data_IF_410304988117
#
_entry.id   IF_410304988117
#
_cell.length_a   1.000
_cell.length_b   1.000
_cell.length_c   1.000
_cell.angle_alpha   90.00
_cell.angle_beta   90.00
_cell.angle_gamma   90.00
#
_symmetry.space_group_name_H-M   'P 1'
#
loop_
_entity.id
_entity.type
_entity.pdbx_description
1 polymer ?
#
# COMPACT_ATOMS: atom_id res chain seq x y z
N UNK A 1 -6.79 -27.96 27.30
CA UNK A 1 -7.59 -27.07 26.30
C UNK A 1 -6.58 -25.59 26.49
N UNK A 2 -5.37 -26.06 26.75
CA UNK A 2 -4.65 -24.07 26.66
C UNK A 2 -3.44 -25.13 25.12
N UNK A 3 -3.40 -26.44 24.87
CA UNK A 3 -2.65 -26.49 23.60
C UNK A 3 -3.13 -25.48 22.11
N UNK A 4 -4.49 -25.71 22.06
CA UNK A 4 -5.13 -25.17 20.82
C UNK A 4 -4.66 -23.55 21.09
N UNK A 5 -5.49 -23.03 22.16
CA UNK A 5 -4.56 -21.38 22.27
C UNK A 5 -3.31 -21.09 22.50
N UNK A 6 -2.17 -21.96 22.68
CA UNK A 6 -1.02 -21.56 22.47
C UNK A 6 -0.32 -21.79 21.28
N UNK A 7 -1.26 -22.97 20.59
CA UNK A 7 -0.84 -23.23 19.07
C UNK A 7 -0.99 -21.74 18.12
N UNK A 8 -2.58 -21.48 18.33
CA UNK A 8 -2.81 -20.23 18.04
C UNK A 8 -2.16 -19.51 18.54
N UNK A 9 -1.88 -18.92 19.25
CA UNK A 9 -0.71 -17.77 19.85
C UNK A 9 0.13 -17.71 19.10
N UNK A 10 0.62 -18.85 18.76
CA UNK A 10 2.34 -19.41 18.19
C UNK A 10 2.09 -18.79 16.62
N UNK A 11 0.98 -19.25 15.98
CA UNK A 11 0.55 -18.65 14.81
C UNK A 11 0.59 -17.65 14.06
N UNK A 12 -0.03 -17.10 15.65
CA UNK A 12 -0.62 -15.93 15.39
C UNK A 12 0.79 -14.68 15.92
N UNK A 13 1.55 -15.09 16.63
CA UNK A 13 2.81 -14.08 16.90
C UNK A 13 3.74 -14.60 15.80
N UNK A 14 4.36 -15.66 15.10
CA UNK A 14 5.33 -16.01 14.55
C UNK A 14 4.87 -16.15 13.00
N UNK A 15 3.91 -16.57 12.47
CA UNK A 15 3.02 -16.11 10.98
C UNK A 15 2.77 -15.29 10.41
N UNK A 16 1.15 -14.83 11.34
CA UNK A 16 0.79 -13.93 10.48
C UNK A 16 0.07 -13.47 11.15
N UNK A 17 0.05 -11.42 11.21
CA UNK A 17 -0.42 -10.44 11.84
C UNK A 17 -1.53 -9.60 11.23
N UNK A 18 -2.42 -9.90 12.03
CA UNK A 18 -4.12 -8.95 11.27
C UNK A 18 -3.72 -7.66 11.70
N UNK A 19 -3.66 -6.73 10.39
CA UNK A 19 -4.03 -5.39 10.81
C UNK A 19 -5.06 -4.97 9.85
N UNK A 20 -5.92 -3.93 10.32
CA UNK A 20 -7.05 -3.18 9.91
C UNK A 20 -6.22 -2.22 8.86
N UNK A 21 -7.15 -2.03 7.61
CA UNK A 21 -7.10 -0.89 6.64
C UNK A 21 -7.68 0.69 7.20
N UNK A 22 -6.77 1.77 7.94
CA UNK A 22 -7.15 2.90 8.31
C UNK A 22 -7.76 3.75 7.22
N UNK A 23 -6.79 3.44 6.27
CA UNK A 23 -6.78 4.95 5.07
C UNK A 23 -7.57 4.26 3.62
N UNK A 24 -7.53 5.23 2.68
CA UNK A 24 -7.83 4.74 1.42
C UNK A 24 -6.75 5.38 0.76
N UNK A 25 -5.64 4.89 0.93
CA UNK A 25 -4.26 4.93 -0.08
C UNK A 25 -4.19 3.89 -1.06
N UNK A 26 -4.99 2.96 -0.83
CA UNK A 26 -4.64 1.46 -1.63
C UNK A 26 -5.78 0.83 -2.33
N UNK A 27 -7.22 1.91 -2.51
CA UNK A 27 -8.43 1.89 -3.14
C UNK A 27 -7.52 1.61 -4.25
N UNK A 28 -8.55 0.74 -5.54
CA UNK A 28 -9.62 0.09 -5.03
C UNK A 28 -9.17 -1.11 -4.57
N UNK A 29 -7.75 -1.64 -4.46
CA UNK A 29 -7.39 -3.03 -3.85
C UNK A 29 -7.95 -3.22 -2.40
N UNK A 30 -7.31 -2.44 -1.81
CA UNK A 30 -7.75 -2.62 -0.17
C UNK A 30 -8.51 -1.22 0.37
N UNK A 31 -9.71 -1.46 0.95
CA UNK A 31 -10.48 -0.57 2.16
C UNK A 31 -10.25 0.01 2.65
N UNK A 32 -11.08 0.95 3.20
CA UNK A 32 -10.90 1.45 4.85
C UNK A 32 -12.20 0.48 5.82
N UNK A 33 -11.53 -0.22 6.57
CA UNK A 33 -12.32 -1.47 7.35
C UNK A 33 -11.68 -2.53 6.72
N UNK A 34 -10.99 -3.22 5.97
CA UNK A 34 -11.05 -4.63 5.44
C UNK A 34 -9.12 -4.31 6.47
N UNK A 35 -9.60 -6.13 7.08
CA UNK A 35 -8.69 -6.53 7.78
C UNK A 35 -7.89 -7.38 6.81
N UNK A 36 -6.70 -7.64 6.88
CA UNK A 36 -5.46 -8.00 6.20
C UNK A 36 -5.00 -9.25 7.10
N UNK A 37 -4.12 -10.25 6.48
CA UNK A 37 -3.23 -11.09 6.84
C UNK A 37 -1.82 -10.98 6.67
N UNK A 38 -0.99 -10.35 7.49
CA UNK A 38 0.31 -9.74 6.88
C UNK A 38 1.49 -11.29 7.14
N UNK A 39 1.95 -11.48 6.02
CA UNK A 39 2.82 -12.85 6.24
C UNK A 39 4.26 -12.18 6.88
N UNK A 40 4.84 -12.21 7.98
CA UNK A 40 6.28 -11.58 8.47
C UNK A 40 7.02 -12.58 7.91
N UNK A 41 7.10 -14.29 7.50
CA UNK A 41 8.32 -14.62 6.95
C UNK A 41 8.39 -14.43 6.25
N UNK A 42 8.04 -13.71 5.13
CA UNK A 42 8.10 -13.71 3.67
C UNK A 42 9.60 -13.28 3.62
N UNK A 43 9.86 -11.80 3.83
CA UNK A 43 10.71 -11.32 4.26
C UNK A 43 11.85 -11.68 5.37
N UNK A 44 11.98 -12.71 5.94
CA UNK A 44 12.76 -13.10 6.78
C UNK A 44 12.22 -12.61 8.15
N UNK A 45 12.94 -13.80 9.33
CA UNK A 45 12.74 -13.89 11.09
C UNK A 45 13.44 -12.81 11.43
N UNK A 46 12.02 -11.68 11.91
CA UNK A 46 12.53 -10.60 12.52
C UNK A 46 12.87 -10.54 14.15
N UNK A 47 13.33 -10.16 15.54
CA UNK A 47 13.26 -10.18 16.52
C UNK A 47 12.44 -8.76 16.78
N UNK A 48 12.93 -8.07 16.77
CA UNK A 48 12.04 -6.53 16.43
C UNK A 48 11.75 -6.14 15.13
N UNK A 49 10.62 -5.30 14.87
CA UNK A 49 9.98 -4.59 13.86
C UNK A 49 11.11 -3.86 12.88
N UNK A 50 12.21 -3.19 13.55
CA UNK A 50 13.38 -2.22 12.70
C UNK A 50 14.52 -2.98 13.07
N UNK A 51 14.84 -4.36 13.23
CA UNK A 51 15.53 -5.17 13.00
C UNK A 51 16.34 -5.80 11.98
N UNK A 52 17.08 -6.16 11.39
CA UNK A 52 17.47 -6.47 10.52
C UNK A 52 17.09 -8.03 10.75
N UNK A 53 16.80 -8.81 9.64
CA UNK A 53 16.07 -10.31 9.75
C UNK A 53 17.74 -11.06 9.90
N UNK A 54 16.96 -12.09 11.76
CA UNK A 54 18.23 -12.66 11.68
C UNK A 54 18.59 -14.23 10.46
N UNK A 55 17.65 -14.42 9.57
CA UNK A 55 17.49 -15.05 8.76
C UNK A 55 16.41 -14.41 7.77
N UNK A 56 17.16 -14.30 6.42
CA UNK A 56 16.68 -13.44 5.06
C UNK A 56 16.44 -14.62 4.54
N UNK A 57 14.73 -14.68 3.88
CA UNK A 57 14.13 -15.73 3.21
C UNK A 57 13.94 -15.14 1.65
N UNK A 58 13.28 -14.60 1.89
CA UNK A 58 12.61 -13.68 0.32
C UNK A 58 12.95 -12.37 0.30
N UNK A 59 13.47 -11.50 -1.11
CA UNK A 59 13.29 -10.31 -1.17
C UNK A 59 11.90 -9.51 -1.27
N UNK A 60 11.60 -8.29 -1.35
CA UNK A 60 10.47 -8.02 -1.79
C UNK A 60 9.85 -7.46 -3.20
N UNK A 61 9.15 -8.17 -3.79
CA UNK A 61 9.20 -8.19 -5.34
C UNK A 61 8.39 -7.15 -5.78
N UNK A 62 8.62 -7.12 -7.25
CA UNK A 62 7.43 -6.19 -8.31
C UNK A 62 5.81 -6.65 -7.95
N UNK A 63 4.90 -5.42 -7.25
CA UNK A 63 3.47 -5.68 -7.23
C UNK A 63 3.42 -6.41 -6.21
N UNK A 64 4.21 -6.72 -4.66
CA UNK A 64 3.92 -7.04 -3.60
C UNK A 64 3.16 -6.01 -2.84
N UNK A 65 2.36 -6.20 -2.08
CA UNK A 65 1.34 -5.28 -1.08
C UNK A 65 2.60 -5.42 -0.12
N UNK A 66 2.92 -4.53 0.32
CA UNK A 66 3.98 -4.56 1.89
C UNK A 66 3.51 -3.79 2.72
N UNK A 67 3.72 -3.79 3.77
CA UNK A 67 3.74 -3.02 5.53
C UNK A 67 4.83 -2.93 5.65
N UNK A 68 5.25 -1.87 6.01
CA UNK A 68 6.55 -1.29 6.04
C UNK A 68 6.50 0.04 7.77
N UNK A 69 7.17 0.45 8.35
CA UNK A 69 6.99 1.32 8.81
C UNK A 69 8.54 2.38 7.86
N UNK A 70 8.18 3.92 7.35
CA UNK A 70 8.89 4.81 7.06
C UNK A 70 9.83 5.18 8.12
N UNK A 71 10.88 5.98 7.40
CA UNK A 71 11.99 6.55 8.27
C UNK A 71 11.51 7.37 9.19
N UNK A 72 10.67 8.33 8.88
CA UNK A 72 10.72 9.49 9.65
C UNK A 72 9.07 9.28 10.68
N UNK A 73 8.52 8.22 10.00
CA UNK A 73 6.70 7.77 10.97
C UNK A 73 7.11 6.51 11.75
N UNK A 74 6.64 6.55 13.03
CA UNK A 74 6.36 5.03 13.57
C UNK A 74 5.38 4.49 13.25
N UNK A 75 4.11 5.12 12.74
CA UNK A 75 2.95 4.34 12.12
C UNK A 75 3.12 3.26 10.93
N UNK A 76 2.90 2.11 10.83
CA UNK A 76 3.06 1.42 9.86
C UNK A 76 1.96 1.87 8.22
N UNK A 77 2.66 2.07 7.47
CA UNK A 77 2.14 2.07 6.27
C UNK A 77 1.87 0.63 5.20
N UNK A 78 1.40 0.68 4.18
CA UNK A 78 0.74 -0.40 3.34
C UNK A 78 0.81 0.31 1.74
N UNK A 79 1.85 -0.45 0.91
CA UNK A 79 1.76 0.26 -0.38
C UNK A 79 2.30 -0.81 -1.14
N UNK A 80 2.21 -0.64 -2.15
CA UNK A 80 2.32 -1.94 -3.36
C UNK A 80 4.04 -1.26 -3.84
N UNK A 81 5.05 -1.98 -3.84
CA UNK A 81 6.16 -2.29 -4.21
C UNK A 81 6.35 -1.54 -5.76
N UNK A 82 6.76 -0.79 -6.27
CA UNK A 82 7.46 -0.29 -7.71
C UNK A 82 8.59 -0.77 -8.24
N UNK A 83 9.34 -0.55 -7.49
CA UNK A 83 10.98 -0.55 -7.81
C UNK A 83 11.42 -0.79 -6.47
N UNK A 84 12.76 -1.73 -7.46
CA UNK A 84 13.85 -2.35 -6.36
C UNK A 84 14.80 -1.78 -6.11
N UNK A 85 16.02 -2.32 -5.74
CA UNK A 85 17.35 -1.65 -5.79
C UNK A 85 18.16 -1.59 -6.74
N UNK A 86 18.25 -0.35 -7.43
CA UNK A 86 19.61 -0.05 -8.46
C UNK A 86 18.24 0.42 -9.56
N UNK A 87 17.12 0.25 -9.21
CA UNK A 87 16.24 0.85 -10.55
C UNK A 87 15.79 1.99 -10.67
N UNK A 88 15.46 2.47 -11.99
CA UNK A 88 15.42 3.99 -12.76
C UNK A 88 13.53 4.25 -12.55
N UNK A 89 13.01 4.87 -11.89
CA UNK A 89 11.66 4.82 -11.74
C UNK A 89 11.41 6.01 -12.67
N UNK A 90 10.57 6.30 -13.59
CA UNK A 90 9.92 7.87 -13.57
C UNK A 90 8.15 7.40 -13.76
N UNK A 91 7.87 8.73 -13.23
CA UNK A 91 6.28 8.82 -13.18
C UNK A 91 6.19 10.42 -14.20
N UNK A 92 5.35 10.33 -15.22
CA UNK A 92 5.30 11.01 -16.05
C UNK A 92 3.76 10.80 -17.14
N UNK A 93 2.94 12.01 -16.65
CA UNK A 93 1.67 11.99 -17.01
C UNK A 93 0.70 10.53 -16.65
N UNK A 94 0.73 10.76 -14.93
CA UNK A 94 0.28 9.69 -14.72
C UNK A 94 0.41 8.08 -14.92
N UNK A 95 1.54 8.20 -15.64
CA UNK A 95 1.90 6.20 -16.18
C UNK A 95 3.48 6.37 -15.60
N UNK A 96 3.54 4.94 -15.17
CA UNK A 96 5.06 5.13 -14.11
C UNK A 96 5.91 3.80 -15.60
N UNK A 97 7.44 4.42 -15.45
CA UNK A 97 8.10 3.62 -16.22
C UNK A 97 9.08 2.92 -15.15
N UNK A 98 9.20 1.84 -15.67
CA UNK A 98 10.43 1.24 -14.65
C UNK A 98 11.88 0.59 -15.10
N UNK A 99 12.97 1.06 -15.24
CA UNK A 99 13.95 0.77 -16.16
C UNK A 99 13.63 1.09 -17.52
N UNK A 100 12.96 2.45 -17.77
CA UNK A 100 12.70 2.84 -18.92
C UNK A 100 11.69 2.31 -19.71
N UNK A 101 10.92 1.13 -19.49
CA UNK A 101 10.25 0.27 -19.58
C UNK A 101 8.61 0.32 -18.72
N UNK A 102 7.61 0.45 -20.20
CA UNK A 102 6.10 1.46 -19.25
C UNK A 102 5.46 0.65 -18.89
N UNK A 103 5.13 0.45 -17.66
CA UNK A 103 4.13 -0.45 -16.79
C UNK A 103 3.22 -0.61 -17.62
N UNK A 104 2.29 -1.27 -18.06
CA UNK A 104 0.97 -1.41 -18.93
C UNK A 104 0.14 -0.59 -18.21
N UNK A 105 -0.87 -0.47 -18.69
CA UNK A 105 -1.84 0.43 -17.91
C UNK A 105 -3.25 1.18 -18.80
N UNK A 106 -3.89 -0.04 -18.69
CA UNK A 106 -5.11 -0.82 -19.14
C UNK A 106 -6.25 0.25 -18.23
N UNK A 107 -7.04 0.78 -19.13
CA UNK A 107 -8.05 1.39 -18.91
C UNK A 107 -9.70 0.96 -18.64
N UNK A 108 -9.95 1.01 -17.42
CA UNK A 108 -11.11 0.04 -16.75
C UNK A 108 -12.61 0.59 -17.28
N UNK A 109 -12.83 1.55 -16.28
CA UNK A 109 -14.05 2.52 -15.81
C UNK A 109 -13.77 3.76 -15.21
N UNK A 110 -14.69 4.43 -15.44
CA UNK A 110 -15.31 5.91 -14.75
C UNK A 110 -15.64 5.93 -13.94
N UNK A 111 -15.87 6.98 -12.71
CA UNK A 111 -16.97 6.88 -11.44
C UNK A 111 -17.08 8.04 -11.04
N UNK A 112 -17.81 8.87 -10.74
CA UNK A 112 -17.83 9.77 -10.41
C UNK A 112 -18.14 9.43 -8.64
N UNK A 113 -16.97 10.16 -7.76
CA UNK A 113 -17.25 9.93 -6.15
C UNK A 113 -17.46 11.25 -5.27
N UNK A 114 -18.26 11.27 -4.28
CA UNK A 114 -18.22 12.25 -3.43
C UNK A 114 -16.64 11.99 -2.56
N UNK A 115 -16.22 12.90 -2.43
CA UNK A 115 -14.92 12.71 -1.48
C UNK A 115 -14.78 14.43 -0.66
N UNK A 116 -14.58 13.90 1.03
CA UNK A 116 -14.47 15.09 1.48
C UNK A 116 -12.92 15.36 1.79
N UNK A 117 -13.06 16.74 1.28
CA UNK A 117 -11.77 17.60 1.51
C UNK A 117 -11.48 18.46 2.98
N UNK A 118 -10.43 18.52 3.41
CA UNK A 118 -10.20 19.26 4.16
C UNK A 118 -9.00 20.50 4.19
N UNK A 119 -9.88 21.72 3.93
CA UNK A 119 -8.93 23.01 3.43
C UNK A 119 -8.77 23.80 4.87
N UNK A 120 -7.08 23.91 5.38
CA UNK A 120 -6.48 24.60 6.42
C UNK A 120 -6.18 26.00 6.15
N UNK A 121 -7.47 27.03 6.54
CA UNK A 121 -7.32 28.60 5.72
C UNK A 121 -5.57 28.83 6.86
N UNK A 122 -5.43 30.09 6.22
CA UNK A 122 -4.42 30.90 7.11
C UNK A 122 -4.32 31.01 8.76
N UNK A 123 -6.03 31.22 9.11
CA UNK A 123 -6.35 31.32 10.48
C UNK A 123 -6.53 29.89 11.47
N UNK A 124 -5.84 29.27 10.86
CA UNK A 124 -6.17 27.61 11.36
C UNK A 124 -7.50 26.90 11.38
N UNK A 125 -8.04 27.91 11.00
CA UNK A 125 -9.89 26.95 10.73
C UNK A 125 -9.64 25.70 9.29
N UNK A 126 -10.23 24.65 9.79
CA UNK A 126 -10.17 23.40 9.17
C UNK A 126 -12.08 23.51 8.64
N UNK A 127 -12.10 23.61 7.35
CA UNK A 127 -13.37 23.73 6.51
C UNK A 127 -13.63 22.35 5.99
N UNK A 128 -14.34 21.28 6.07
CA UNK A 128 -14.74 20.31 5.18
C UNK A 128 -15.42 20.32 4.37
N UNK A 129 -15.12 20.36 3.08
CA UNK A 129 -15.77 20.68 1.36
C UNK A 129 -15.66 19.03 0.94
N UNK A 130 -17.72 18.70 0.96
CA UNK A 130 -17.84 17.67 0.17
C UNK A 130 -17.73 18.10 -1.36
N UNK A 131 -17.00 17.53 -2.16
CA UNK A 131 -16.66 17.55 -3.97
C UNK A 131 -16.93 16.44 -4.42
N UNK A 132 -17.77 16.49 -6.11
CA UNK A 132 -17.75 15.11 -6.64
C UNK A 132 -16.39 15.40 -7.70
N UNK A 133 -15.45 14.11 -7.29
CA UNK A 133 -14.39 13.88 -8.09
C UNK A 133 -14.56 12.86 -8.97
N UNK A 134 -14.23 12.81 -10.51
CA UNK A 134 -14.03 11.92 -11.66
C UNK A 134 -13.08 10.95 -11.40
N UNK A 135 -13.37 9.97 -11.21
CA UNK A 135 -12.41 9.05 -10.69
C UNK A 135 -11.87 8.02 -11.67
N UNK A 136 -11.17 7.42 -12.58
CA UNK A 136 -10.83 6.62 -13.62
C UNK A 136 -9.75 5.66 -12.71
N UNK A 137 -10.21 4.24 -13.14
CA UNK A 137 -10.11 2.82 -12.29
C UNK A 137 -9.30 2.05 -13.65
N UNK A 138 -8.13 2.09 -13.46
CA UNK A 138 -7.32 0.81 -14.25
C UNK A 138 -6.76 0.00 -14.00
N UNK A 139 -6.07 -1.15 -14.81
CA UNK A 139 -6.03 -2.48 -14.33
C UNK A 139 -4.13 -1.89 -14.99
N UNK A 140 -3.10 -2.29 -13.97
CA UNK A 140 -1.65 -2.06 -14.13
C UNK A 140 -1.11 -3.24 -13.98
N UNK A 141 0.07 -3.97 -14.97
CA UNK A 141 0.61 -4.84 -15.02
C UNK A 141 2.09 -4.93 -14.64
N UNK A 142 3.02 -5.29 -13.66
CA UNK A 142 4.10 -4.74 -13.36
C UNK A 142 4.67 -6.40 -13.49
N UNK A 143 5.45 -6.83 -14.29
CA UNK A 143 6.20 -8.19 -14.01
C UNK A 143 5.03 -8.96 -14.19
N UNK A 144 5.03 -10.25 -13.45
CA UNK A 144 4.01 -10.85 -13.88
C UNK A 144 2.32 -10.71 -12.84
N UNK A 145 2.30 -9.50 -12.41
CA UNK A 145 0.67 -9.15 -11.34
C UNK A 145 0.80 -8.29 -12.83
N UNK A 146 -0.87 -8.37 -12.28
CA UNK A 146 -2.11 -7.46 -12.47
C UNK A 146 -3.05 -7.03 -11.29
N UNK A 147 -3.11 -5.64 -10.64
CA UNK A 147 -3.69 -4.73 -9.84
C UNK A 147 -4.57 -3.74 -10.47
N UNK A 148 -5.57 -3.78 -9.62
CA UNK A 148 -6.24 -2.46 -10.02
C UNK A 148 -5.93 -0.92 -9.31
N UNK A 149 -6.03 -0.25 -9.65
CA UNK A 149 -5.45 1.41 -9.34
C UNK A 149 -6.50 2.72 -9.93
N UNK A 150 -6.62 3.03 -9.03
CA UNK A 150 -7.32 4.69 -9.31
C UNK A 150 -6.52 6.14 -9.63
N UNK A 151 -6.81 6.95 -10.38
CA UNK A 151 -6.55 8.34 -10.47
C UNK A 151 -7.49 9.13 -10.27
N UNK A 152 -7.79 10.14 -9.86
CA UNK A 152 -8.68 11.14 -10.02
C UNK A 152 -8.18 12.43 -11.27
N UNK A 153 -9.25 12.62 -11.85
CA UNK A 153 -8.95 13.38 -13.17
C UNK A 153 -9.14 14.98 -12.53
N UNK A 154 -9.32 14.98 -11.59
CA UNK A 154 -9.65 16.78 -10.98
C UNK A 154 -8.24 17.28 -10.02
N UNK A 155 -7.16 16.25 -9.70
CA UNK A 155 -6.10 16.47 -9.43
C UNK A 155 -5.01 16.71 -10.54
N UNK A 156 -4.61 17.24 -10.62
CA UNK A 156 -3.11 17.48 -11.41
C UNK A 156 -2.16 17.59 -10.83
N UNK A 157 -1.40 16.26 -10.43
CA UNK A 157 -0.14 16.01 -9.97
C UNK A 157 1.26 15.67 -10.93
N UNK A 158 1.12 16.42 -11.85
CA UNK A 158 1.60 15.72 -13.79
C UNK A 158 2.98 16.44 -13.43
N UNK A 159 4.10 16.38 -12.13
CA UNK A 159 5.10 17.08 -12.78
C UNK A 159 6.00 15.77 -13.10
N UNK A 160 6.47 15.41 -13.94
CA UNK A 160 7.60 14.69 -14.69
C UNK A 160 8.46 14.29 -13.38
N UNK A 161 8.67 13.09 -12.81
CA UNK A 161 9.59 12.86 -11.58
C UNK A 161 10.20 11.53 -11.90
N UNK A 162 11.78 11.74 -11.75
CA UNK A 162 12.66 10.44 -11.77
C UNK A 162 13.34 10.25 -10.79
N UNK A 163 13.67 9.13 -10.34
CA UNK A 163 13.95 8.62 -9.09
C UNK A 163 15.19 7.01 -9.44
N UNK A 164 16.55 7.17 -9.00
CA UNK A 164 17.16 6.05 -8.88
C UNK A 164 17.23 5.38 -7.75
N UNK A 165 16.42 4.34 -7.40
CA UNK A 165 16.31 3.83 -6.24
C UNK A 165 17.57 3.18 -5.33
N UNK A 166 18.11 3.80 -4.42
CA UNK A 166 19.55 3.04 -3.81
C UNK A 166 19.60 1.79 -3.33
N UNK A 167 21.10 1.38 -3.50
CA UNK A 167 20.95 0.34 -2.88
C UNK A 167 20.05 -0.01 -1.39
N UNK A 168 19.70 -1.43 -0.73
CA UNK A 168 19.05 -1.81 -0.03
C UNK A 168 17.57 -0.96 0.21
N UNK A 169 17.39 -0.20 -0.80
CA UNK A 169 16.34 0.57 -0.13
C UNK A 169 15.18 0.22 -1.61
N UNK A 170 13.75 0.53 -1.35
CA UNK A 170 12.92 0.59 -2.42
C UNK A 170 11.56 1.27 -2.69
N UNK A 171 11.09 1.46 -3.85
CA UNK A 171 10.41 2.39 -4.16
C UNK A 171 8.83 1.85 -4.17
N UNK A 172 8.04 2.72 -3.23
CA UNK A 172 6.86 1.85 -2.96
C UNK A 172 5.51 3.19 -3.36
N UNK A 173 4.34 2.55 -4.00
CA UNK A 173 3.54 3.39 -4.28
C UNK A 173 2.36 2.82 -3.54
N UNK A 174 0.92 4.13 -3.38
CA UNK A 174 -0.22 3.49 -3.17
C UNK A 174 -1.15 3.53 -4.53
N UNK A 175 -2.18 2.46 -4.52
CA UNK A 175 -2.73 1.98 -5.98
C UNK A 175 -4.15 3.49 -5.92
N UNK A 176 -4.05 3.83 -5.29
CA UNK A 176 -5.01 5.13 -5.03
C UNK A 176 -3.88 6.77 -5.47
N UNK A 177 -3.05 6.63 -6.86
CA UNK A 177 -2.29 7.42 -7.03
C UNK A 177 -1.94 8.65 -6.91
N UNK A 178 -3.19 9.49 -6.77
CA UNK A 178 -3.68 10.79 -6.52
C UNK A 178 -3.95 10.91 -5.26
N UNK A 179 -4.28 10.22 -4.20
CA UNK A 179 -4.68 10.16 -2.78
C UNK A 179 -3.56 9.35 -1.88
N UNK A 180 -2.21 9.22 -1.97
CA UNK A 180 -1.02 8.21 -1.16
C UNK A 180 0.21 9.24 -0.91
N UNK A 181 0.48 9.34 -0.06
CA UNK A 181 1.36 9.90 0.41
C UNK A 181 2.46 8.12 0.48
N UNK A 182 3.36 8.33 -0.31
CA UNK A 182 4.76 7.38 -0.79
C UNK A 182 5.64 7.58 -1.29
N UNK A 183 6.08 7.01 -1.93
CA UNK A 183 7.66 7.18 -2.29
C UNK A 183 8.19 8.43 -3.54
N UNK A 184 7.06 8.92 -4.16
CA UNK A 184 6.94 10.19 -4.26
C UNK A 184 7.10 11.26 -4.06
N UNK A 185 6.80 11.23 -2.31
CA UNK A 185 6.36 12.42 -1.77
C UNK A 185 7.31 12.08 -0.23
N UNK A 186 6.58 12.07 1.08
CA UNK A 186 7.51 12.64 2.34
C UNK A 186 8.16 10.88 2.77
N UNK A 187 7.55 10.26 1.94
CA UNK A 187 7.88 8.82 2.81
C UNK A 187 9.35 8.22 1.58
N UNK A 188 9.32 8.53 0.47
CA UNK A 188 10.85 8.68 0.13
C UNK A 188 11.17 6.87 -0.54
N UNK A 189 12.55 6.58 0.02
CA UNK A 189 12.84 5.44 -0.60
C UNK A 189 13.03 4.97 1.13
N UNK A 190 11.97 3.28 0.82
CA UNK A 190 11.88 2.73 2.04
C UNK A 190 13.06 1.51 2.31
N UNK A 191 14.23 1.33 3.34
CA UNK A 191 15.05 0.83 3.44
C UNK A 191 14.51 -0.91 3.56
N UNK A 192 14.54 -2.01 3.46
CA UNK A 192 14.80 -2.98 3.50
C UNK A 192 14.43 -3.59 4.78
N UNK A 193 14.90 -3.31 5.56
CA UNK A 193 14.90 -3.96 7.03
C UNK A 193 13.62 -2.93 7.65
N UNK A 194 12.80 -1.94 7.35
CA UNK A 194 11.47 -1.21 7.96
C UNK A 194 10.33 -2.04 7.29
N UNK A 195 10.88 -3.20 6.05
CA UNK A 195 9.33 -3.68 6.28
C UNK A 195 9.44 -4.99 7.26
N UNK A 196 7.79 -5.26 7.12
CA UNK A 196 7.60 -5.98 8.17
C UNK A 196 7.02 -7.56 7.90
N UNK A 197 6.27 -7.27 6.49
CA UNK A 197 5.95 -7.94 5.47
C UNK A 197 5.33 -7.96 4.46
N UNK A 198 4.46 -9.12 3.78
CA UNK A 198 3.72 -9.30 2.93
C UNK A 198 2.41 -9.28 2.93
N UNK A 199 1.60 -8.25 2.64
CA UNK A 199 -0.21 -8.94 2.75
C UNK A 199 -0.64 -9.54 1.51
N UNK A 200 -1.02 -10.94 2.33
CA UNK A 200 -1.55 -11.72 1.61
C UNK A 200 -2.68 -11.82 1.00
N UNK A 201 -3.56 -11.63 1.81
CA UNK A 201 -4.67 -12.22 1.98
C UNK A 201 -5.99 -11.03 3.03
N UNK A 202 -6.71 -10.54 2.57
CA UNK A 202 -7.95 -9.90 2.97
C UNK A 202 -8.98 -11.24 3.74
N UNK A 203 -9.19 -10.69 5.42
CA UNK A 203 -10.40 -11.95 5.53
C UNK A 203 -11.65 -11.37 6.14
N UNK A 204 -11.62 -10.84 6.45
CA UNK A 204 -13.20 -9.84 6.55
C UNK A 204 -12.88 -8.00 6.51
N UNK A 205 -14.06 -7.63 6.71
CA UNK A 205 -14.08 -6.29 6.48
C UNK A 205 -14.72 -5.94 7.54
N UNK A 206 -14.67 -4.92 8.29
CA UNK A 206 -15.46 -4.69 9.30
C UNK A 206 -15.35 -2.59 9.52
N UNK A 207 -16.51 -2.03 8.90
CA UNK A 207 -16.41 -0.60 8.54
C UNK A 207 -17.17 0.00 9.60
N UNK A 208 -17.57 -0.52 10.59
CA UNK A 208 -18.32 0.34 11.78
C UNK A 208 -18.67 -0.89 12.88
N UNK A 209 -18.59 -0.23 13.96
CA UNK A 209 -19.28 -1.02 15.68
C UNK A 209 -20.03 -1.31 15.87
N UNK A 210 -21.15 -0.99 14.52
CA UNK A 210 -22.65 -1.00 14.83
C UNK A 210 -23.08 -2.34 13.67
N UNK A 211 -22.01 -2.47 12.59
CA UNK A 211 -22.08 -3.24 11.34
C UNK A 211 -21.74 -4.51 11.93
N UNK A 212 -22.46 -5.88 10.94
CA UNK A 212 -21.67 -7.00 10.97
C UNK A 212 -20.16 -7.44 10.30
N UNK A 213 -19.59 -8.12 10.65
CA UNK A 213 -18.26 -8.32 9.90
C UNK A 213 -18.90 -8.76 8.44
N UNK A 214 -18.37 -8.38 7.33
CA UNK A 214 -18.83 -8.68 5.84
C UNK A 214 -17.14 -9.27 5.01
N UNK A 215 -17.48 -10.71 5.13
CA UNK A 215 -16.41 -11.74 4.24
C UNK A 215 -16.68 -11.55 2.33
N UNK A 216 -17.54 -10.85 2.24
CA UNK A 216 -17.65 -10.72 0.57
C UNK A 216 -16.20 -10.30 0.14
N UNK A 217 -15.59 -9.39 0.46
CA UNK A 217 -14.13 -8.90 -0.30
C UNK A 217 -12.90 -10.31 0.23
N UNK A 218 -13.44 -11.41 1.17
CA UNK A 218 -12.13 -12.20 1.83
C UNK A 218 -11.85 -13.12 0.65
N UNK A 219 -10.06 -12.76 -0.23
CA UNK A 219 -9.43 -13.39 -0.44
C UNK A 219 -8.20 -13.34 -0.69
N UNK A 220 -7.08 -13.26 -1.88
CA UNK A 220 -6.18 -13.14 -1.74
C UNK A 220 -5.71 -11.62 -2.64
N UNK A 221 -4.72 -10.67 -2.05
CA UNK A 221 -4.14 -9.36 -2.10
C UNK A 221 -3.56 -9.70 -3.61
N UNK A 222 -3.87 -9.22 -4.92
CA UNK A 222 -3.32 -9.21 -6.46
C UNK A 222 -2.29 -8.05 -6.16
#
# INVERSE_FOLDING_TARGET
TLIPLFIIFVLRSVVYEPYQIPSSSMLPGLKIGDFILVNKYDYGLKIDRLSRPIVELNDPDYGDVVVFVPPHNPVPYIKRLIGKPGDSIKYINKKIYVNDELVVKDYESTNEESVIRRYKYPSGQIQEVEEVETIKFYSEKLDNRSYMTRNSMDRNKNYPQQWTVPADHYFVMGDNRDNSNDSRQDVGFVPRNHFFGKADYIWMTWECWTCLPNFDRAGKIN
#
